data_IF_145494011903
#
_entry.id   IF_145494011903
#
_cell.length_a   1.000
_cell.length_b   1.000
_cell.length_c   1.000
_cell.angle_alpha   90.00
_cell.angle_beta   90.00
_cell.angle_gamma   90.00
#
_symmetry.space_group_name_H-M   'P 1'
#
loop_
_entity.id
_entity.type
_entity.pdbx_description
1 polymer ?
#
# COMPACT_ATOMS: atom_id res chain seq x y z
N UNK A 1 -13.56 -10.79 21.66
CA UNK A 1 -14.12 -10.37 20.32
C UNK A 1 -15.43 -9.14 20.35
N UNK A 2 -15.19 -8.87 19.75
CA UNK A 2 -16.43 -7.43 20.40
C UNK A 2 -17.59 -7.98 19.40
N UNK A 3 -18.75 -8.10 20.29
CA UNK A 3 -19.84 -8.79 19.85
C UNK A 3 -21.14 -7.46 19.87
N UNK A 4 -20.69 -5.99 19.96
CA UNK A 4 -21.42 -5.33 19.92
C UNK A 4 -20.91 -3.43 19.75
N UNK A 5 -21.08 -3.13 18.71
CA UNK A 5 -20.45 -1.81 18.24
C UNK A 5 -20.25 -1.00 19.58
N UNK A 6 -20.73 -0.50 20.70
CA UNK A 6 -20.76 0.40 21.70
C UNK A 6 -19.47 -0.93 22.40
N UNK A 7 -19.14 -2.02 22.60
CA UNK A 7 -17.27 -2.40 22.64
C UNK A 7 -16.46 -1.57 21.68
N UNK A 8 -17.01 -1.11 20.58
CA UNK A 8 -15.62 -0.26 19.91
C UNK A 8 -15.87 1.24 20.22
N UNK A 9 -16.44 1.48 21.25
CA UNK A 9 -16.87 3.22 21.26
C UNK A 9 -17.51 4.01 19.57
N UNK A 10 -17.85 3.30 18.97
CA UNK A 10 -18.69 4.20 17.87
C UNK A 10 -20.02 4.71 18.25
N UNK A 11 -20.21 5.56 17.82
CA UNK A 11 -21.21 6.55 17.66
C UNK A 11 -21.49 7.16 15.68
N UNK A 12 -22.55 7.41 15.72
CA UNK A 12 -22.35 8.02 14.21
C UNK A 12 -22.22 9.00 13.86
N UNK A 13 -21.81 9.99 14.95
CA UNK A 13 -21.19 11.42 14.92
C UNK A 13 -19.65 10.77 14.51
N UNK A 14 -18.78 9.73 15.06
CA UNK A 14 -17.51 9.19 15.07
C UNK A 14 -17.12 8.92 13.48
N UNK A 15 -18.36 7.78 13.48
CA UNK A 15 -18.52 6.94 11.98
C UNK A 15 -17.93 8.19 11.10
N UNK A 16 -19.57 9.14 10.86
CA UNK A 16 -19.38 10.29 9.90
C UNK A 16 -17.54 11.14 9.94
N UNK A 17 -17.50 11.43 11.26
CA UNK A 17 -16.18 11.79 11.11
C UNK A 17 -14.96 11.09 10.68
N UNK A 18 -15.08 9.96 10.39
CA UNK A 18 -13.73 8.82 9.84
C UNK A 18 -13.96 8.73 8.00
N UNK A 19 -15.10 9.45 7.61
CA UNK A 19 -15.22 9.64 6.22
C UNK A 19 -14.57 10.97 5.71
N UNK A 20 -13.16 10.82 5.77
CA UNK A 20 -11.94 12.07 5.26
C UNK A 20 -12.15 12.49 3.79
N UNK A 21 -12.61 11.50 3.19
CA UNK A 21 -12.84 12.12 2.17
C UNK A 21 -13.64 11.00 1.23
N UNK A 22 -15.05 11.42 0.84
CA UNK A 22 -16.27 10.44 0.44
C UNK A 22 -16.09 10.14 -1.35
N UNK A 23 -15.56 10.71 -1.88
CA UNK A 23 -14.69 10.61 -3.32
C UNK A 23 -15.84 10.58 -4.50
N UNK A 24 -15.34 9.66 -5.55
CA UNK A 24 -16.26 9.62 -6.39
C UNK A 24 -16.94 8.17 -6.21
N UNK A 25 -18.47 7.81 -6.27
CA UNK A 25 -18.57 6.81 -6.08
C UNK A 25 -19.02 5.54 -7.04
N UNK A 26 -18.94 6.54 -8.03
CA UNK A 26 -19.02 5.73 -9.58
C UNK A 26 -18.42 4.20 -9.62
N UNK A 27 -17.17 3.95 -9.41
CA UNK A 27 -16.04 2.85 -8.79
C UNK A 27 -16.35 1.94 -8.13
N UNK A 28 -17.02 2.19 -6.82
CA UNK A 28 -17.52 1.69 -5.98
C UNK A 28 -19.07 1.22 -6.13
N UNK A 29 -19.90 2.02 -6.75
CA UNK A 29 -21.32 1.35 -7.21
C UNK A 29 -20.95 -0.06 -8.55
N UNK A 30 -20.25 0.86 -9.34
CA UNK A 30 -19.56 -0.20 -10.38
C UNK A 30 -19.29 -1.52 -10.09
N UNK A 31 -18.78 -1.93 -8.60
CA UNK A 31 -17.87 -2.91 -7.82
C UNK A 31 -19.70 -3.43 -7.22
N UNK A 32 -20.18 -2.88 -6.73
CA UNK A 32 -21.95 -3.28 -5.86
C UNK A 32 -22.91 -4.28 -7.05
N UNK A 33 -22.87 -3.67 -7.98
CA UNK A 33 -23.58 -4.10 -9.43
C UNK A 33 -23.11 -5.31 -9.82
N UNK A 34 -21.70 -5.09 -10.38
CA UNK A 34 -21.06 -6.94 -10.22
C UNK A 34 -21.56 -7.79 -9.00
N UNK A 35 -21.51 -7.29 -7.79
CA UNK A 35 -21.59 -7.99 -7.15
C UNK A 35 -23.26 -8.53 -6.82
N UNK A 36 -24.19 -7.35 -7.03
CA UNK A 36 -25.37 -7.96 -7.45
C UNK A 36 -25.55 -8.65 -8.35
N UNK A 37 -25.12 -8.86 -9.02
CA UNK A 37 -25.32 -9.87 -10.58
C UNK A 37 -24.09 -11.14 -9.80
N UNK A 38 -24.01 -11.27 -8.99
CA UNK A 38 -23.20 -12.12 -8.42
C UNK A 38 -21.92 -12.83 -8.66
N UNK A 39 -21.21 -11.95 -9.39
CA UNK A 39 -19.43 -12.22 -9.64
C UNK A 39 -19.17 -11.81 -8.35
N UNK A 40 -17.91 -12.75 -8.65
CA UNK A 40 -16.79 -12.92 -7.39
C UNK A 40 -15.97 -11.80 -7.43
N UNK A 41 -15.52 -11.46 -6.45
CA UNK A 41 -14.97 -10.22 -6.09
C UNK A 41 -13.27 -10.41 -5.52
N UNK A 42 -12.21 -9.87 -6.12
CA UNK A 42 -10.88 -9.94 -5.17
C UNK A 42 -10.94 -8.41 -5.02
N UNK A 43 -10.19 -8.77 -3.55
CA UNK A 43 -9.76 -7.11 -2.89
C UNK A 43 -8.40 -7.75 -2.54
N UNK A 44 -7.66 -6.69 -3.04
CA UNK A 44 -6.11 -6.60 -2.49
C UNK A 44 -5.63 -5.97 -1.70
N UNK A 45 -5.00 -6.13 -0.64
CA UNK A 45 -4.27 -5.18 0.84
C UNK A 45 -3.06 -4.77 0.56
N UNK A 46 -3.03 -3.46 0.18
CA UNK A 46 -1.72 -3.02 -0.54
C UNK A 46 -1.36 -2.39 1.30
N UNK A 47 -0.59 -2.83 2.02
CA UNK A 47 -0.18 -2.59 3.44
C UNK A 47 0.99 -2.73 3.91
N UNK A 48 1.10 -2.06 4.84
CA UNK A 48 2.90 -2.43 5.75
C UNK A 48 2.48 -3.28 6.85
N UNK A 49 3.03 -2.94 7.63
CA UNK A 49 3.20 -4.44 9.21
C UNK A 49 1.61 -3.85 9.55
N UNK A 50 0.94 -3.02 9.73
CA UNK A 50 -0.27 -3.15 10.35
C UNK A 50 -1.21 -3.95 9.36
N UNK A 51 -1.12 -4.17 8.04
CA UNK A 51 -2.03 -5.09 7.45
C UNK A 51 -1.37 -6.00 7.46
N UNK A 52 -0.56 -6.38 7.71
CA UNK A 52 0.70 -7.81 8.44
C UNK A 52 -0.04 -8.34 9.87
N UNK A 53 -0.65 -7.54 10.30
CA UNK A 53 -0.82 -8.01 11.45
C UNK A 53 0.15 -8.36 13.09
N UNK A 54 0.78 -6.87 12.79
CA UNK A 54 1.68 -6.48 13.88
C UNK A 54 1.08 -6.55 15.04
N UNK A 55 1.81 -6.19 16.06
CA UNK A 55 2.91 -7.67 16.23
C UNK A 55 1.64 -8.97 16.79
N UNK A 56 0.33 -8.73 16.13
CA UNK A 56 -0.18 -9.90 16.81
C UNK A 56 -0.35 -11.07 16.18
N UNK A 57 0.11 -11.16 14.85
CA UNK A 57 0.39 -12.09 13.72
C UNK A 57 1.21 -13.13 13.92
N UNK A 58 2.82 -12.05 14.80
CA UNK A 58 3.58 -13.47 15.11
C UNK A 58 3.08 -14.34 16.68
N UNK A 59 2.00 -13.77 17.01
CA UNK A 59 1.23 -14.30 18.26
C UNK A 59 0.13 -15.45 17.74
N UNK A 60 -0.08 -15.96 16.73
CA UNK A 60 -0.68 -16.57 15.58
C UNK A 60 -2.53 -15.49 15.90
N UNK A 61 -2.57 -14.56 16.05
CA UNK A 61 -4.06 -13.99 15.29
C UNK A 61 -4.11 -12.78 14.52
N UNK A 62 -3.28 -13.55 13.65
CA UNK A 62 -3.74 -13.00 11.82
C UNK A 62 -5.16 -12.73 11.36
N UNK A 63 -5.73 -13.62 11.36
CA UNK A 63 -6.85 -13.78 11.57
C UNK A 63 -7.87 -12.46 12.31
N UNK A 64 -7.67 -11.75 13.27
CA UNK A 64 -7.71 -10.99 13.68
C UNK A 64 -7.35 -9.44 12.63
N UNK A 65 -6.99 -9.10 11.66
CA UNK A 65 -6.36 -7.87 10.90
C UNK A 65 -7.63 -7.64 10.46
N UNK A 66 -8.02 -6.26 10.62
CA UNK A 66 -9.38 -5.86 10.17
C UNK A 66 -9.96 -6.20 8.23
N UNK A 67 -9.04 -6.67 7.64
CA UNK A 67 -9.54 -7.33 6.48
C UNK A 67 -10.46 -8.13 6.04
N UNK A 68 -10.11 -9.11 7.36
CA UNK A 68 -11.08 -10.41 7.61
C UNK A 68 -11.85 -10.06 8.33
N UNK A 69 -12.46 -9.12 8.78
CA UNK A 69 -13.77 -9.17 9.24
C UNK A 69 -14.33 -8.48 7.80
N UNK A 70 -14.08 -7.75 7.42
CA UNK A 70 -14.73 -7.16 5.85
C UNK A 70 -14.76 -8.45 5.26
N UNK A 71 -14.11 -9.57 4.64
CA UNK A 71 -14.34 -10.47 4.17
C UNK A 71 -14.95 -11.34 4.70
N UNK A 72 -15.39 -11.62 5.97
CA UNK A 72 -16.22 -12.64 6.70
C UNK A 72 -17.74 -12.37 7.17
N UNK A 73 -17.47 -10.76 7.35
CA UNK A 73 -18.82 -10.07 7.22
C UNK A 73 -19.75 -9.98 5.80
N UNK A 74 -18.68 -9.67 4.20
CA UNK A 74 -19.73 -9.67 3.05
C UNK A 74 -19.95 -11.06 2.77
N UNK A 75 -18.88 -12.31 3.23
CA UNK A 75 -19.59 -13.56 2.74
C UNK A 75 -20.78 -14.47 3.82
N UNK A 76 -20.79 -13.85 5.18
CA UNK A 76 -22.15 -14.39 5.99
C UNK A 76 -23.18 -13.12 5.76
N UNK A 77 -23.02 -12.14 4.95
CA UNK A 77 -24.42 -11.46 5.44
C UNK A 77 -24.68 -11.01 3.52
N UNK A 78 -23.81 -10.14 2.97
CA UNK A 78 -23.92 -9.72 1.89
C UNK A 78 -24.01 -10.72 0.89
N UNK A 79 -23.33 -11.44 0.78
CA UNK A 79 -23.37 -13.25 0.20
C UNK A 79 -24.79 -13.66 -0.24
N UNK A 80 -25.84 -13.85 1.21
CA UNK A 80 -26.92 -13.55 1.07
C UNK A 80 -27.94 -13.52 0.27
N UNK A 81 -27.85 -12.12 0.33
CA UNK A 81 -28.35 -10.92 -1.00
C UNK A 81 -28.08 -11.00 -2.63
N UNK A 82 -26.52 -11.16 -2.48
CA UNK A 82 -25.97 -10.84 -3.46
C UNK A 82 -25.25 -12.02 -4.33
N UNK A 83 -25.66 -13.59 -4.10
CA UNK A 83 -24.32 -14.52 -4.48
C UNK A 83 -23.06 -14.02 -4.50
N UNK A 84 -22.51 -12.47 -4.68
CA UNK A 84 -21.19 -13.01 -4.61
C UNK A 84 -20.43 -13.13 -3.81
N UNK A 85 -19.08 -13.45 -3.76
CA UNK A 85 -18.21 -13.72 -2.90
C UNK A 85 -16.71 -13.08 -2.91
N UNK A 86 -16.27 -12.52 -2.00
CA UNK A 86 -15.47 -11.70 -1.46
C UNK A 86 -14.11 -12.45 -1.34
N UNK A 87 -13.12 -12.38 -1.68
CA UNK A 87 -11.64 -12.96 -1.91
C UNK A 87 -10.66 -12.10 -0.89
N UNK A 88 -10.30 -11.94 -0.28
CA UNK A 88 -9.01 -11.24 0.02
C UNK A 88 -7.29 -11.60 -0.14
N UNK A 89 -6.83 -10.94 -1.35
CA UNK A 89 -5.69 -11.38 -1.67
C UNK A 89 -4.45 -10.09 -0.66
N UNK A 90 -3.99 -10.64 0.59
CA UNK A 90 -2.79 -9.35 1.31
C UNK A 90 -1.48 -9.00 0.94
N UNK A 91 -1.20 -8.47 -0.03
CA UNK A 91 0.26 -8.23 -0.38
C UNK A 91 1.28 -7.23 0.09
N UNK A 92 0.84 -7.08 1.61
CA UNK A 92 1.33 -6.60 2.45
C UNK A 92 2.46 -6.72 2.79
N UNK A 93 3.86 -6.08 3.40
CA UNK A 93 5.01 -6.53 3.15
C UNK A 93 5.58 -5.82 5.24
N UNK A 94 6.07 -5.74 5.96
CA UNK A 94 6.86 -5.07 7.26
C UNK A 94 7.32 -4.51 6.95
N UNK A 95 7.24 -2.61 6.74
CA UNK A 95 7.90 -1.75 6.85
C UNK A 95 8.58 -1.15 5.17
N UNK A 96 7.85 -1.42 4.55
CA UNK A 96 7.49 -1.03 3.22
C UNK A 96 6.85 0.59 2.93
N UNK A 97 7.10 1.29 2.33
CA UNK A 97 6.09 2.30 1.83
C UNK A 97 5.66 2.13 0.19
N UNK A 98 4.60 3.32 -0.24
CA UNK A 98 4.04 3.40 -1.13
C UNK A 98 5.09 3.79 -2.35
N UNK A 99 6.25 4.30 -2.05
CA UNK A 99 7.41 4.53 -2.96
C UNK A 99 7.86 2.93 -3.23
N UNK A 100 8.15 1.90 -2.57
CA UNK A 100 7.70 0.65 -2.91
C UNK A 100 7.15 -0.07 -3.57
N UNK A 101 5.88 0.28 -3.54
CA UNK A 101 4.58 0.16 -4.55
C UNK A 101 4.59 0.34 -5.61
N UNK A 102 5.09 1.57 -5.84
CA UNK A 102 4.95 2.40 -6.62
C UNK A 102 5.48 1.63 -7.91
N UNK A 103 6.45 1.21 -7.94
CA UNK A 103 7.34 0.31 -8.67
C UNK A 103 7.40 -1.07 -8.83
N UNK A 104 6.80 -1.56 -7.62
CA UNK A 104 7.08 -2.98 -7.83
C UNK A 104 5.73 -3.62 -7.17
N UNK A 105 4.59 -2.68 -7.59
CA UNK A 105 2.75 -3.52 -7.55
C UNK A 105 2.64 -4.88 -7.99
N UNK A 106 3.55 -4.64 -9.47
CA UNK A 106 2.95 -6.04 -10.22
C UNK A 106 3.54 -7.70 -9.64
N UNK A 107 4.67 -7.35 -9.53
CA UNK A 107 5.54 -8.53 -9.03
C UNK A 107 5.11 -9.58 -7.84
N UNK A 108 4.16 -8.53 -6.96
CA UNK A 108 3.18 -8.93 -5.56
C UNK A 108 1.65 -9.05 -6.33
N UNK A 109 1.31 -8.78 -7.50
CA UNK A 109 0.26 -9.43 -7.75
C UNK A 109 0.35 -10.60 -7.96
N UNK A 110 -0.20 -11.72 -8.01
CA UNK A 110 -0.94 -13.25 -8.70
C UNK A 110 -0.89 -13.13 -9.73
N UNK A 111 -0.81 -13.95 -10.61
CA UNK A 111 -1.05 -13.89 -12.20
C UNK A 111 -2.38 -14.29 -12.56
N UNK A 112 -3.32 -14.87 -11.59
CA UNK A 112 -4.93 -15.01 -11.81
C UNK A 112 -5.54 -14.24 -10.88
N UNK A 113 -5.13 -12.90 -10.91
CA UNK A 113 -5.70 -11.76 -9.50
C UNK A 113 -6.21 -10.98 -10.92
N UNK A 114 -7.56 -11.17 -10.75
CA UNK A 114 -8.16 -9.49 -11.40
C UNK A 114 -8.66 -8.42 -10.45
N UNK A 115 -7.85 -8.00 -9.81
CA UNK A 115 -8.21 -6.89 -8.61
C UNK A 115 -9.28 -6.51 -9.09
N UNK A 116 -10.74 -6.16 -8.19
CA UNK A 116 -11.72 -5.40 -7.97
C UNK A 116 -11.88 -4.23 -7.13
N UNK A 117 -11.10 -4.63 -6.01
CA UNK A 117 -11.12 -3.74 -4.84
C UNK A 117 -9.11 -3.61 -4.47
N UNK A 118 -8.36 -2.25 -4.47
CA UNK A 118 -7.69 -1.96 -3.99
C UNK A 118 -7.78 -1.76 -2.74
N UNK A 119 -7.20 -2.13 -1.65
CA UNK A 119 -7.49 -1.00 -0.03
C UNK A 119 -5.79 -0.29 -0.03
N UNK A 120 -5.59 0.81 0.12
CA UNK A 120 -4.37 1.04 0.45
C UNK A 120 -4.24 1.44 2.18
N UNK A 121 -3.31 1.15 2.67
CA UNK A 121 -3.32 0.85 4.15
C UNK A 121 -1.59 1.46 4.17
N UNK A 122 -0.92 2.48 4.04
CA UNK A 122 -0.08 2.85 4.07
C UNK A 122 0.33 4.44 5.13
N UNK A 123 -0.66 5.22 5.12
CA UNK A 123 -0.72 6.04 6.06
C UNK A 123 0.28 6.38 7.07
N UNK A 124 0.34 5.31 7.87
CA UNK A 124 0.58 5.49 9.03
C UNK A 124 2.41 4.99 8.69
N UNK A 125 2.95 3.75 7.61
CA UNK A 125 4.15 3.89 6.95
C UNK A 125 5.04 5.44 6.43
N UNK A 126 4.25 5.97 5.49
CA UNK A 126 4.88 7.12 5.29
C UNK A 126 5.02 8.56 5.75
N UNK A 127 4.68 8.16 7.00
CA UNK A 127 4.25 9.56 7.96
C UNK A 127 6.18 10.02 7.93
N UNK A 128 6.51 10.77 7.20
CA UNK A 128 7.93 11.22 7.75
C UNK A 128 8.68 10.80 6.37
N UNK A 129 8.50 9.84 5.92
CA UNK A 129 9.36 8.51 4.99
C UNK A 129 9.66 9.41 3.97
N UNK A 130 9.55 10.90 3.57
CA UNK A 130 10.00 11.53 2.22
C UNK A 130 10.84 12.85 2.69
N UNK A 131 10.63 12.81 4.06
CA UNK A 131 11.16 14.51 5.04
C UNK A 131 12.99 14.88 4.22
N UNK A 132 13.79 13.70 3.35
CA UNK A 132 14.81 13.65 3.10
C UNK A 132 14.76 13.86 1.61
N UNK A 133 13.72 13.65 0.71
CA UNK A 133 14.07 13.67 -0.53
C UNK A 133 13.45 14.80 -1.24
N UNK A 134 14.30 15.09 -2.34
CA UNK A 134 14.01 16.43 -3.59
C UNK A 134 12.89 16.29 -4.10
N UNK A 135 11.90 15.56 -4.01
CA UNK A 135 10.52 15.23 -4.85
C UNK A 135 9.31 15.54 -3.84
N UNK A 136 8.29 15.79 -4.07
CA UNK A 136 6.82 16.23 -3.52
C UNK A 136 6.16 14.78 -2.66
N UNK A 137 6.15 15.01 -1.25
CA UNK A 137 6.35 14.04 -0.28
C UNK A 137 4.53 13.28 -1.16
N UNK A 138 3.86 13.69 -1.70
CA UNK A 138 2.78 12.63 -2.43
C UNK A 138 3.02 11.91 -3.65
N UNK A 139 4.31 12.71 -4.59
CA UNK A 139 4.38 12.04 -5.60
C UNK A 139 4.01 9.83 -5.36
N UNK A 140 5.04 9.36 -4.71
CA UNK A 140 4.89 8.38 -4.63
C UNK A 140 3.14 7.49 -4.83
N UNK A 141 2.18 8.38 -3.86
CA UNK A 141 1.20 8.17 -4.07
C UNK A 141 0.46 8.57 -5.04
N UNK A 142 0.67 9.81 -5.42
CA UNK A 142 0.13 9.83 -7.22
C UNK A 142 0.22 8.85 -8.20
N UNK A 143 1.92 8.18 -8.29
CA UNK A 143 2.38 7.20 -9.42
C UNK A 143 1.49 6.10 -9.04
N UNK A 144 1.41 5.44 -7.27
CA UNK A 144 0.70 4.12 -7.54
C UNK A 144 -0.98 4.05 -7.51
N UNK A 145 -1.34 5.16 -7.58
CA UNK A 145 -3.20 5.71 -7.19
C UNK A 145 -3.04 5.85 -8.90
N UNK A 146 -2.12 5.96 -9.69
CA UNK A 146 -2.43 5.77 -11.31
C UNK A 146 -2.27 4.41 -11.86
N UNK A 147 -0.58 3.92 -11.19
CA UNK A 147 -0.91 2.80 -11.60
C UNK A 147 -1.99 1.60 -11.17
N UNK A 148 -2.76 1.88 -10.04
CA UNK A 148 -4.13 1.07 -10.45
C UNK A 148 -4.90 2.07 -11.02
N UNK A 149 -5.39 2.60 -10.88
CA UNK A 149 -6.55 3.35 -11.58
C UNK A 149 -6.38 3.13 -13.16
N UNK A 150 -5.26 2.82 -13.90
CA UNK A 150 -5.25 2.96 -14.98
C UNK A 150 -5.27 1.21 -15.74
N UNK A 151 -5.56 0.17 -14.69
CA UNK A 151 -4.96 -1.08 -15.00
C UNK A 151 -6.43 -0.96 -16.21
N UNK A 152 -6.56 -2.49 -16.53
CA UNK A 152 -7.63 -3.05 -17.27
C UNK A 152 -9.24 -2.96 -16.85
N UNK A 153 -8.45 -3.33 -15.56
CA UNK A 153 -9.65 -3.66 -14.90
C UNK A 153 -10.44 -2.93 -14.26
N UNK A 154 -10.12 -1.58 -14.34
CA UNK A 154 -10.63 -0.31 -13.60
C UNK A 154 -10.84 -0.66 -12.43
N UNK A 155 -10.07 -0.80 -11.56
CA UNK A 155 -10.65 -1.30 -10.12
C UNK A 155 -11.21 0.07 -9.37
N UNK A 156 -11.60 -0.44 -8.15
CA UNK A 156 -11.93 0.45 -7.40
C UNK A 156 -10.99 0.53 -6.32
N UNK A 157 -10.20 2.06 -5.57
CA UNK A 157 -8.95 1.92 -4.64
C UNK A 157 -9.93 3.01 -3.39
N UNK A 158 -10.07 2.19 -2.51
CA UNK A 158 -9.91 2.91 -1.21
C UNK A 158 -8.72 3.10 -0.49
N UNK A 159 -8.81 3.83 0.89
CA UNK A 159 -7.62 4.53 1.66
C UNK A 159 -7.97 4.13 2.78
N UNK A 160 -7.27 3.38 3.54
CA UNK A 160 -7.74 2.97 5.16
C UNK A 160 -6.71 3.54 5.91
N UNK A 161 -6.76 5.06 6.70
CA UNK A 161 -5.50 5.41 7.34
C UNK A 161 -5.37 5.03 8.76
N UNK A 162 -4.53 4.43 8.60
CA UNK A 162 -3.88 4.18 10.50
C UNK A 162 -3.36 5.39 10.96
N UNK A 163 -2.97 5.64 12.02
CA UNK A 163 -1.83 6.36 12.15
C UNK A 163 -0.76 5.33 13.11
N UNK A 164 1.25 5.56 13.36
CA UNK A 164 1.59 4.92 14.22
C UNK A 164 1.20 5.97 16.05
N UNK A 165 1.31 4.80 16.98
CA UNK A 165 0.98 5.56 18.06
C UNK A 165 2.39 6.42 18.92
N UNK A 166 3.31 6.07 18.41
CA UNK A 166 4.45 7.02 18.78
C UNK A 166 4.17 8.35 17.92
N UNK A 167 3.04 8.41 16.51
CA UNK A 167 2.88 9.96 16.16
C UNK A 167 1.87 10.58 17.15
N UNK A 168 1.61 10.25 17.93
CA UNK A 168 0.63 10.71 19.09
C UNK A 168 1.21 11.80 20.12
N UNK A 169 2.93 11.54 20.03
CA UNK A 169 3.48 12.16 21.42
C UNK A 169 3.67 13.72 21.58
N UNK A 170 2.80 14.48 20.65
CA UNK A 170 2.81 15.73 20.41
C UNK A 170 1.13 15.80 20.14
N UNK A 171 0.18 15.21 20.93
CA UNK A 171 -1.32 15.33 20.75
C UNK A 171 -1.66 15.27 18.93
N UNK A 172 -1.28 15.08 18.56
CA UNK A 172 -1.57 15.71 17.04
C UNK A 172 -2.30 14.40 16.05
N UNK A 173 -1.51 12.89 16.48
CA UNK A 173 -1.88 11.63 15.75
C UNK A 173 -1.57 12.07 13.85
N UNK A 174 -0.41 12.60 13.86
CA UNK A 174 -0.12 12.53 12.69
C UNK A 174 -0.01 11.59 12.23
N UNK A 175 -0.40 11.55 10.50
CA UNK A 175 0.24 10.38 9.37
C UNK A 175 0.40 11.22 8.42
N UNK A 176 0.10 9.81 7.01
CA UNK A 176 0.01 10.72 5.68
C UNK A 176 -0.72 11.49 4.78
N UNK A 177 -1.93 11.75 5.75
CA UNK A 177 -3.01 12.21 5.24
C UNK A 177 -2.54 13.97 5.12
N UNK A 178 -1.94 14.03 6.10
CA UNK A 178 -0.91 15.21 6.37
C UNK A 178 -0.31 15.83 6.10
N UNK A 179 0.64 14.75 4.52
CA UNK A 179 1.62 15.01 4.19
C UNK A 179 1.65 14.74 2.37
N UNK A 180 0.06 14.60 2.21
CA UNK A 180 -0.21 14.55 0.75
C UNK A 180 -1.19 13.30 0.44
N UNK A 181 -1.66 12.35 1.39
CA UNK A 181 -2.19 11.82 0.92
C UNK A 181 -3.87 11.94 0.99
N UNK A 182 -4.28 13.04 1.82
CA UNK A 182 -5.44 13.88 1.70
C UNK A 182 -5.42 14.18 0.67
N UNK A 183 -4.58 15.06 -0.09
CA UNK A 183 -4.53 15.94 -1.25
C UNK A 183 -4.69 15.11 -2.57
N UNK A 184 -3.95 13.71 -2.63
CA UNK A 184 -4.36 12.43 -3.26
C UNK A 184 -5.84 11.96 -3.48
N UNK A 185 -6.28 11.97 -2.30
CA UNK A 185 -7.87 11.64 -2.25
C UNK A 185 -8.29 12.19 -2.85
N UNK A 186 -8.25 13.76 -2.59
CA UNK A 186 -9.42 14.90 -3.15
C UNK A 186 -9.42 14.64 -4.87
N UNK A 187 -8.06 14.91 -5.25
CA UNK A 187 -7.77 14.92 -6.41
C UNK A 187 -7.93 13.99 -7.51
N UNK A 188 -7.73 13.00 -7.06
CA UNK A 188 -8.58 11.54 -7.32
C UNK A 188 -9.78 10.75 -7.32
N UNK A 189 -10.63 11.84 -6.21
CA UNK A 189 -11.21 11.27 -6.11
C UNK A 189 -12.30 9.99 -5.52
N UNK A 190 -10.89 9.37 -4.81
CA UNK A 190 -11.22 8.13 -3.77
C UNK A 190 -11.55 8.50 -2.28
N UNK A 191 -12.62 6.85 -2.23
CA UNK A 191 -12.50 7.02 -1.07
C UNK A 191 -11.38 6.98 -0.42
N UNK A 192 -11.25 7.46 0.99
CA UNK A 192 -10.75 7.71 2.28
C UNK A 192 -11.48 8.11 3.70
N UNK A 193 -11.01 6.48 4.20
CA UNK A 193 -11.46 6.09 5.73
C UNK A 193 -10.03 6.39 6.67
N UNK A 194 -10.46 7.88 7.81
CA UNK A 194 -9.52 7.62 8.38
C UNK A 194 -9.70 7.59 9.82
N UNK A 195 -8.90 6.52 10.50
CA UNK A 195 -8.83 5.90 11.90
C UNK A 195 -8.72 7.30 12.61
N UNK A 196 -7.58 7.80 12.35
CA UNK A 196 -7.44 9.25 13.00
C UNK A 196 -8.58 10.46 13.36
N UNK A 197 -9.05 10.75 12.57
CA UNK A 197 -10.17 11.42 12.87
C UNK A 197 -11.32 10.96 13.52
N UNK A 198 -11.91 9.37 14.00
CA UNK A 198 -12.23 8.28 14.55
C UNK A 198 -11.85 8.39 15.96
N UNK A 199 -10.34 8.50 16.14
CA UNK A 199 -10.37 8.40 17.70
C UNK A 199 -9.58 9.40 18.15
N UNK A 200 -8.96 10.44 17.76
CA UNK A 200 -8.01 11.61 18.16
C UNK A 200 -8.10 12.55 19.17
N UNK A 201 -9.36 13.08 18.59
CA UNK A 201 -10.41 13.37 19.58
C UNK A 201 -10.75 13.21 21.40
N UNK A 202 -10.69 11.58 21.24
CA UNK A 202 -11.20 11.26 22.08
C UNK A 202 -10.27 10.53 23.04
N UNK A 203 -8.95 10.67 22.41
CA UNK A 203 -7.68 9.73 22.53
C UNK A 203 -7.49 11.42 23.15
N UNK A 204 -6.77 12.29 22.78
CA UNK A 204 -7.05 13.41 23.43
C UNK A 204 -7.62 13.58 24.67
N UNK A 205 -8.84 13.51 24.91
CA UNK A 205 -9.61 13.97 25.95
C UNK A 205 -9.39 12.67 26.91
N UNK A 206 -8.53 11.70 26.74
CA UNK A 206 -8.34 10.83 27.69
C UNK A 206 -9.45 9.63 27.84
N UNK A 207 -10.48 9.77 26.91
CA UNK A 207 -11.89 9.25 27.46
C UNK A 207 -11.62 7.72 27.32
N UNK A 208 -12.51 6.69 28.19
CA UNK A 208 -12.62 5.98 28.26
C UNK A 208 -12.77 4.80 27.23
N UNK A 209 -11.98 3.64 27.06
CA UNK A 209 -11.67 2.91 25.90
C UNK A 209 -11.31 3.90 24.66
N UNK A 210 -10.47 4.91 24.63
CA UNK A 210 -9.78 6.19 23.74
C UNK A 210 -8.58 6.39 24.06
N UNK A 211 -8.02 5.52 25.49
CA UNK A 211 -6.67 5.92 25.66
C UNK A 211 -5.49 4.86 25.11
N UNK A 212 -4.28 4.86 24.82
CA UNK A 212 -3.29 4.31 24.26
C UNK A 212 -3.28 3.03 24.10
N UNK A 213 -3.32 2.49 25.91
CA UNK A 213 -3.46 1.32 26.39
C UNK A 213 -4.96 0.45 25.26
N UNK A 214 -6.02 1.05 25.25
CA UNK A 214 -6.92 0.55 24.70
C UNK A 214 -6.76 0.42 22.99
N UNK A 215 -6.11 1.44 22.55
CA UNK A 215 -6.38 2.09 20.98
C UNK A 215 -4.65 1.21 20.20
N UNK A 216 -3.77 0.79 20.98
CA UNK A 216 -2.24 0.55 20.27
C UNK A 216 -2.10 -1.04 21.27
N UNK A 217 -1.23 -1.71 20.63
CA UNK A 217 -0.31 -2.81 21.24
C UNK A 217 0.44 -2.43 22.40
N UNK A 218 1.47 -3.09 23.29
CA UNK A 218 1.78 -3.21 23.89
C UNK A 218 3.37 -2.34 23.49
N UNK A 219 3.12 -2.63 22.15
CA UNK A 219 5.08 -1.89 21.05
C UNK A 219 4.38 -0.01 21.11
N UNK A 220 3.30 0.16 21.72
CA UNK A 220 2.96 1.33 21.65
C UNK A 220 2.93 2.28 19.87
N UNK A 221 3.30 1.32 19.11
CA UNK A 221 3.13 1.51 17.71
C UNK A 221 2.55 1.31 16.82
N UNK A 222 2.23 -0.33 16.92
CA UNK A 222 0.91 -0.39 15.82
C UNK A 222 -0.62 -0.61 16.52
N UNK A 223 -1.48 -0.06 15.53
CA UNK A 223 -3.04 -0.44 16.37
C UNK A 223 -3.47 -1.56 16.84
N UNK A 224 -4.11 -1.75 18.30
CA UNK A 224 -4.75 -2.52 19.10
C UNK A 224 -5.43 -3.55 18.45
N UNK A 225 -6.17 -4.99 19.00
CA UNK A 225 -6.96 -5.51 18.58
C UNK A 225 -8.42 -4.68 18.21
N UNK A 226 -8.34 -3.54 19.29
CA UNK A 226 -9.59 -3.14 18.90
C UNK A 226 -9.19 -1.67 18.02
N UNK A 227 -8.48 -1.56 17.76
CA UNK A 227 -8.03 -0.22 16.60
C UNK A 227 -8.49 -0.88 15.26
N UNK A 228 -7.95 -2.37 15.24
CA UNK A 228 -8.31 -3.50 13.46
C UNK A 228 -9.83 -3.71 14.12
N UNK A 229 -10.49 -3.96 14.84
CA UNK A 229 -11.84 -3.71 14.89
C UNK A 229 -12.58 -2.85 14.33
N UNK A 230 -12.23 -1.33 14.59
CA UNK A 230 -12.94 0.11 14.71
C UNK A 230 -12.49 0.36 13.52
N UNK A 231 -11.32 0.18 12.65
CA UNK A 231 -11.14 0.18 11.33
C UNK A 231 -12.16 -0.82 10.54
N UNK A 232 -12.08 -1.87 10.86
CA UNK A 232 -13.17 -2.88 9.97
C UNK A 232 -14.62 -2.39 9.87
N UNK A 233 -14.99 -2.00 11.35
CA UNK A 233 -16.09 -1.77 11.34
C UNK A 233 -16.61 -0.09 10.35
N UNK A 234 -15.62 0.97 10.37
CA UNK A 234 -15.69 1.91 9.34
C UNK A 234 -16.11 1.46 8.18
N UNK A 235 -14.91 0.90 7.44
CA UNK A 235 -15.03 0.18 6.25
C UNK A 235 -16.45 -0.68 6.06
N UNK A 236 -16.56 -2.01 7.01
CA UNK A 236 -17.95 -2.53 6.82
C UNK A 236 -19.24 -1.25 6.62
N UNK A 237 -19.10 -0.63 7.77
CA UNK A 237 -20.14 0.12 7.68
C UNK A 237 -20.21 1.43 6.50
N UNK A 238 -19.30 1.96 5.73
CA UNK A 238 -18.98 2.94 4.36
C UNK A 238 -20.02 1.23 3.43
N UNK A 239 -19.36 0.42 3.48
CA UNK A 239 -19.71 -0.45 2.07
C UNK A 239 -21.21 -0.94 2.45
N UNK A 240 -21.80 -0.80 3.48
CA UNK A 240 -23.23 -0.94 3.78
C UNK A 240 -23.94 0.20 3.54
N UNK A 241 -23.73 1.05 3.87
CA UNK A 241 -23.69 2.28 3.51
C UNK A 241 -24.31 2.33 2.00
N UNK A 242 -23.42 2.75 1.42
CA UNK A 242 -23.34 2.92 -0.45
C UNK A 242 -23.84 1.51 -0.93
N UNK A 243 -24.40 0.27 -0.64
CA UNK A 243 -24.86 -0.57 -1.01
C UNK A 243 -26.48 -0.34 -0.46
N UNK A 244 -27.12 0.23 0.48
CA UNK A 244 -28.07 0.82 0.49
C UNK A 244 -28.87 1.76 -0.08
N UNK A 245 -28.01 2.27 -0.67
CA UNK A 245 -27.99 3.51 -1.52
C UNK A 245 -28.12 3.23 -2.86
N UNK A 246 -27.29 1.94 -3.45
CA UNK A 246 -27.28 1.75 -4.75
C UNK A 246 -28.90 0.87 -4.56
N UNK A 247 -29.37 -0.15 -4.23
CA UNK A 247 -30.30 -0.54 -3.64
C UNK A 247 -31.73 0.35 -3.70
N UNK A 248 -31.37 1.32 -3.11
CA UNK A 248 -32.47 2.33 -2.79
C UNK A 248 -32.51 3.20 -4.44
N UNK A 249 -31.56 3.05 -4.81
CA UNK A 249 -31.35 4.25 -6.78
C UNK A 249 -32.48 2.46 -7.30
N UNK A 250 -31.93 1.10 -7.57
CA UNK A 250 -32.12 1.20 -8.40
C UNK A 250 -34.12 0.16 -8.00
N UNK A 251 -34.39 0.56 -6.52
CA UNK A 251 -35.67 0.43 -6.86
C UNK A 251 -36.71 1.75 -7.17
N UNK A 252 -36.08 2.71 -7.27
CA UNK A 252 -36.67 4.14 -7.98
C UNK A 252 -36.45 3.63 -9.66
N UNK A 253 -35.65 3.04 -10.15
CA UNK A 253 -35.67 2.13 -11.62
C UNK A 253 -36.63 0.93 -11.46
N UNK A 254 -37.25 0.39 -12.64
CA UNK A 254 -37.60 -0.71 -12.58
C UNK A 254 -36.98 -2.51 -12.68
N UNK A 255 -35.32 -1.87 -12.92
CA UNK A 255 -34.64 -2.93 -12.81
C UNK A 255 -33.10 -2.85 -12.97
N UNK A 256 -32.25 -3.50 -12.10
CA UNK A 256 -30.96 -3.66 -12.03
C UNK A 256 -30.81 -2.77 -13.38
N UNK A 257 -30.93 -3.80 -14.55
CA UNK A 257 -30.52 -3.41 -15.64
C UNK A 257 -30.94 -2.34 -16.21
N UNK A 258 -31.87 -1.05 -15.93
CA UNK A 258 -31.99 -0.24 -15.93
C UNK A 258 -30.69 0.78 -15.12
N UNK A 259 -30.30 0.79 -13.95
CA UNK A 259 -29.58 1.51 -13.42
C UNK A 259 -28.38 1.16 -14.13
N UNK A 260 -27.90 0.25 -14.52
CA UNK A 260 -26.49 -0.34 -15.04
C UNK A 260 -26.54 0.67 -16.31
N UNK A 261 -27.56 0.59 -17.04
CA UNK A 261 -27.68 1.10 -18.57
C UNK A 261 -27.58 2.86 -18.22
N UNK A 262 -28.35 3.28 -17.69
CA UNK A 262 -28.34 4.38 -17.34
C UNK A 262 -26.10 5.14 -16.22
N UNK A 263 -25.84 4.39 -16.13
CA UNK A 263 -24.80 4.48 -14.83
C UNK A 263 -23.70 4.64 -16.13
N UNK A 264 -23.75 3.54 -16.90
CA UNK A 264 -22.59 2.92 -18.26
C UNK A 264 -22.47 3.94 -19.03
N UNK A 265 -23.99 4.46 -19.28
CA UNK A 265 -24.42 6.21 -20.39
C UNK A 265 -23.52 6.95 -20.03
N UNK A 266 -23.24 7.28 -18.84
CA UNK A 266 -22.21 8.61 -18.71
C UNK A 266 -20.80 8.48 -18.60
N UNK A 267 -20.33 7.36 -19.26
CA UNK A 267 -18.97 7.12 -20.04
C UNK A 267 -18.30 6.75 -19.11
N UNK A 268 -16.73 6.14 -19.23
CA UNK A 268 -15.58 5.99 -18.24
C UNK A 268 -15.59 7.52 -17.17
N UNK A 269 -15.12 6.96 -15.86
CA UNK A 269 -14.24 8.45 -15.18
C UNK A 269 -13.30 8.60 -15.61
N UNK A 270 -13.16 9.70 -16.03
CA UNK A 270 -11.60 10.05 -16.68
C UNK A 270 -10.85 10.57 -15.35
N UNK A 271 -9.99 9.74 -15.09
CA UNK A 271 -8.67 9.78 -14.16
C UNK A 271 -8.20 11.22 -14.33
N UNK A 272 -7.70 11.97 -13.43
CA UNK A 272 -7.42 13.22 -13.38
C UNK A 272 -5.36 13.59 -13.83
N UNK A 273 -5.72 14.50 -14.59
CA UNK A 273 -4.21 14.72 -15.05
C UNK A 273 -3.54 14.26 -13.92
N UNK A 274 -2.08 13.99 -14.18
CA UNK A 274 -1.15 13.89 -13.53
C UNK A 274 -0.79 16.18 -12.91
N UNK A 275 -0.37 15.54 -11.69
CA UNK A 275 -0.27 16.46 -11.05
C UNK A 275 1.20 17.04 -10.35
N UNK A 276 2.21 15.72 -10.45
CA UNK A 276 3.67 16.03 -9.82
C UNK A 276 4.40 15.24 -11.21
N UNK A 277 5.30 16.59 -11.93
CA UNK A 277 6.16 15.78 -13.10
C UNK A 277 7.04 14.81 -13.18
N UNK A 278 6.94 14.49 -11.55
CA UNK A 278 8.15 12.99 -11.61
C UNK A 278 7.00 11.73 -11.72
N UNK A 279 5.91 12.02 -12.04
CA UNK A 279 5.02 11.12 -12.21
C UNK A 279 5.06 10.52 -13.29
N UNK A 280 5.17 9.35 -13.81
CA UNK A 280 5.00 8.66 -15.09
C UNK A 280 3.78 7.82 -15.62
N UNK A 281 3.21 8.41 -16.75
CA UNK A 281 2.09 7.73 -17.22
C UNK A 281 2.44 5.78 -17.78
N UNK A 282 3.70 5.62 -17.67
CA UNK A 282 4.32 4.27 -18.29
C UNK A 282 4.52 3.08 -17.01
N UNK A 283 4.08 1.86 -17.06
CA UNK A 283 3.88 1.04 -16.38
C UNK A 283 4.98 0.35 -15.43
N UNK A 284 5.48 0.64 -14.42
CA UNK A 284 7.01 0.08 -13.98
C UNK A 284 7.29 -1.48 -14.64
N UNK A 285 8.12 -1.58 -14.29
CA UNK A 285 8.80 -3.11 -14.63
C UNK A 285 10.12 -2.92 -12.86
N UNK A 286 9.61 -4.07 -12.23
CA UNK A 286 10.59 -4.18 -11.07
C UNK A 286 10.98 -5.35 -11.03
N UNK A 287 12.54 -5.68 -10.45
CA UNK A 287 12.98 -7.17 -9.83
C UNK A 287 13.20 -6.58 -8.36
N UNK A 288 12.43 -7.50 -7.42
CA UNK A 288 12.40 -7.48 -5.81
C UNK A 288 12.95 -8.35 -5.12
N UNK A 289 14.16 -8.60 -4.19
CA UNK A 289 14.13 -10.09 -3.38
C UNK A 289 12.83 -10.45 -2.32
N UNK A 290 11.86 -9.04 -1.81
CA UNK A 290 10.76 -9.42 -0.86
C UNK A 290 10.06 -10.47 -1.54
N UNK A 291 9.88 -11.19 -0.01
CA UNK A 291 8.59 -12.08 -0.57
C UNK A 291 7.39 -11.69 0.58
N UNK A 292 6.49 -12.14 -0.37
CA UNK A 292 5.09 -11.96 0.35
C UNK A 292 4.36 -13.28 1.03
N UNK A 293 4.28 -13.32 1.92
CA UNK A 293 3.97 -14.36 2.41
C UNK A 293 4.07 -15.83 1.99
N UNK A 294 5.09 -15.81 1.48
CA UNK A 294 6.38 -17.37 1.74
C UNK A 294 6.92 -17.51 0.06
N UNK A 295 5.96 -16.19 -0.80
CA UNK A 295 5.85 -16.28 -2.15
C UNK A 295 6.64 -15.67 -2.83
N UNK A 296 7.70 -16.16 -3.76
CA UNK A 296 8.60 -15.47 -4.66
C UNK A 296 7.45 -14.06 -5.14
N UNK A 297 8.42 -13.24 -5.17
CA UNK A 297 8.11 -12.45 -6.33
C UNK A 297 8.15 -12.43 -7.76
N UNK A 298 6.84 -12.43 -8.81
CA UNK A 298 6.44 -12.32 -9.95
C UNK A 298 7.56 -11.49 -10.66
N UNK A 299 8.91 -11.23 -10.63
CA UNK A 299 9.75 -10.01 -11.51
C UNK A 299 9.07 -9.81 -12.45
N UNK A 300 9.07 -8.88 -13.35
CA UNK A 300 8.56 -7.87 -14.05
C UNK A 300 9.98 -6.93 -14.84
N UNK A 301 11.20 -7.13 -14.46
CA UNK A 301 12.31 -6.34 -14.96
C UNK A 301 13.33 -7.54 -15.15
N UNK A 302 13.82 -7.85 -16.14
CA UNK A 302 15.14 -8.87 -16.89
C UNK A 302 16.18 -7.91 -16.02
N UNK A 303 17.19 -8.80 -15.39
CA UNK A 303 18.15 -8.43 -14.69
C UNK A 303 18.82 -9.91 -14.70
N UNK A 304 20.56 -9.69 -14.86
CA UNK A 304 21.08 -10.49 -15.09
C UNK A 304 22.71 -10.29 -14.38
N UNK A 305 23.05 -10.65 -13.36
CA UNK A 305 24.20 -10.59 -12.51
C UNK A 305 25.26 -10.83 -13.17
N UNK A 306 26.47 -9.78 -13.67
CA UNK A 306 27.51 -10.23 -14.30
C UNK A 306 28.53 -10.16 -13.49
N UNK A 307 28.92 -9.58 -12.58
CA UNK A 307 29.69 -9.82 -11.01
C UNK A 307 28.94 -9.33 -10.05
N UNK A 308 29.42 -10.11 -8.54
CA UNK A 308 28.64 -10.11 -7.62
C UNK A 308 29.96 -10.08 -6.31
N UNK A 309 31.53 -10.25 -6.73
CA UNK A 309 32.37 -10.33 -5.46
C UNK A 309 31.69 -11.16 -4.69
N UNK A 310 31.85 -10.47 -2.96
CA UNK A 310 31.31 -10.93 -2.25
C UNK A 310 29.83 -11.04 -1.35
N UNK A 311 29.37 -10.30 -2.58
CA UNK A 311 27.78 -10.40 -2.15
C UNK A 311 26.70 -11.77 -2.88
N UNK A 312 26.10 -12.40 -1.22
CA UNK A 312 25.39 -13.06 -1.44
C UNK A 312 23.82 -12.62 -0.71
N UNK A 313 23.39 -13.94 -1.32
CA UNK A 313 21.71 -13.40 -1.13
C UNK A 313 21.62 -14.07 0.31
N UNK A 314 20.69 -12.83 0.98
CA UNK A 314 20.45 -13.19 2.02
C UNK A 314 19.18 -12.57 2.50
N UNK A 315 18.51 -13.49 3.47
CA UNK A 315 16.94 -12.76 4.39
C UNK A 315 17.58 -12.37 5.53
N UNK A 316 17.67 -10.30 5.60
CA UNK A 316 18.04 -10.13 6.49
C UNK A 316 17.22 -9.97 7.96
N UNK A 317 15.70 -9.70 7.20
CA UNK A 317 14.41 -9.92 8.41
C UNK A 317 13.43 -10.67 7.95
N UNK A 318 12.87 -12.06 8.87
CA UNK A 318 12.27 -13.01 8.84
C UNK A 318 11.88 -12.91 9.85
N UNK A 319 10.34 -13.27 9.85
CA UNK A 319 9.09 -13.35 11.30
C UNK A 319 9.33 -14.84 11.21
N UNK A 320 8.73 -15.61 12.48
CA UNK A 320 8.54 -16.84 13.10
C UNK A 320 7.01 -17.81 12.44
N UNK A 321 6.24 -15.91 12.24
CA UNK A 321 4.66 -17.09 11.71
C UNK A 321 4.31 -16.24 10.49
N UNK A 322 4.48 -15.14 10.11
CA UNK A 322 4.69 -13.73 9.16
C UNK A 322 5.63 -14.57 8.00
N UNK A 323 4.53 -14.71 7.29
CA UNK A 323 5.47 -15.23 5.94
C UNK A 323 6.03 -14.34 4.72
N UNK A 324 5.91 -13.12 5.68
CA UNK A 324 6.62 -11.74 4.54
C UNK A 324 8.37 -11.86 5.02
N UNK A 325 9.26 -11.48 4.10
CA UNK A 325 10.24 -11.69 3.96
C UNK A 325 11.16 -10.13 3.20
N UNK A 326 12.06 -9.51 4.06
CA UNK A 326 12.83 -8.82 3.80
C UNK A 326 14.23 -9.52 3.37
N UNK A 327 14.87 -9.81 1.81
CA UNK A 327 15.81 -10.09 1.34
C UNK A 327 16.85 -9.21 0.52
N UNK A 328 17.56 -9.59 -0.02
CA UNK A 328 18.42 -9.33 -1.04
C UNK A 328 19.87 -9.86 -1.02
N UNK A 329 20.71 -8.99 -2.28
CA UNK A 329 22.00 -9.23 -2.39
C UNK A 329 22.60 -8.42 -1.55
N UNK A 330 23.66 -9.02 -0.23
CA UNK A 330 23.98 -8.55 0.69
C UNK A 330 25.87 -8.83 0.99
N UNK A 331 26.86 -8.05 1.45
CA UNK A 331 27.97 -8.34 1.89
C UNK A 331 28.39 -7.29 3.17
N UNK A 332 29.02 -7.62 3.44
CA UNK A 332 29.48 -7.00 4.64
C UNK A 332 30.90 -6.46 4.72
N UNK A 333 31.29 -6.85 3.85
CA UNK A 333 32.69 -5.92 3.64
C UNK A 333 32.64 -4.80 2.88
N UNK A 334 33.21 -3.89 2.68
CA UNK A 334 33.34 -2.56 2.03
C UNK A 334 34.17 -2.91 0.57
N UNK A 335 34.29 -2.09 -0.56
CA UNK A 335 34.74 -2.16 -1.91
C UNK A 335 34.54 -3.28 -2.45
N UNK A 336 33.44 -4.00 -1.74
CA UNK A 336 32.93 -5.23 -2.87
C UNK A 336 31.98 -4.25 -4.29
N UNK A 337 32.35 -5.03 -5.58
CA UNK A 337 31.60 -4.52 -6.79
C UNK A 337 30.56 -5.48 -6.97
N UNK A 338 29.16 -5.28 -7.10
CA UNK A 338 27.96 -6.02 -7.77
C UNK A 338 27.80 -5.03 -8.66
N UNK A 339 27.67 -6.09 -10.44
CA UNK A 339 27.19 -5.19 -11.47
C UNK A 339 26.14 -6.10 -11.91
N UNK A 340 25.26 -5.28 -12.49
CA UNK A 340 23.82 -6.40 -13.09
C UNK A 340 23.78 -5.64 -14.77
N UNK A 341 23.77 -6.37 -15.35
CA UNK A 341 23.34 -6.10 -16.85
C UNK A 341 21.90 -5.85 -16.55
N UNK A 342 21.15 -4.60 -17.01
CA UNK A 342 19.47 -4.55 -16.52
C UNK A 342 19.15 -3.80 -18.47
N UNK A 343 17.94 -4.50 -19.21
CA UNK A 343 17.72 -4.20 -20.43
C UNK A 343 16.72 -3.21 -20.37
N UNK A 344 16.55 -2.21 -20.87
CA UNK A 344 15.20 -1.06 -20.92
C UNK A 344 15.04 -1.51 -22.43
N UNK A 345 13.41 -2.00 -22.44
CA UNK A 345 12.71 -2.20 -23.58
C UNK A 345 11.75 -1.14 -24.01
N UNK A 346 11.78 0.23 -23.40
CA UNK A 346 10.99 1.10 -23.47
C UNK A 346 11.28 2.74 -23.32
N UNK A 347 10.65 3.46 -23.57
CA UNK A 347 11.28 4.72 -23.91
C UNK A 347 11.74 5.82 -22.68
N UNK A 348 12.50 6.58 -22.35
CA UNK A 348 12.76 7.13 -21.65
C UNK A 348 12.44 7.22 -20.73
N UNK A 349 13.34 6.16 -19.82
CA UNK A 349 12.86 5.70 -18.28
C UNK A 349 14.14 6.20 -17.09
N UNK A 350 13.35 5.58 -16.20
CA UNK A 350 14.06 6.35 -14.47
C UNK A 350 14.39 4.79 -14.06
N UNK A 351 15.66 4.79 -13.80
CA UNK A 351 16.29 3.64 -13.25
C UNK A 351 16.35 3.91 -11.56
N UNK A 352 15.78 2.34 -10.63
CA UNK A 352 15.50 3.13 -9.12
C UNK A 352 16.23 1.54 -8.67
N UNK A 353 17.32 1.93 -7.50
CA UNK A 353 17.34 1.01 -6.50
C UNK A 353 16.69 0.86 -5.44
N UNK A 354 15.80 -0.26 -5.03
CA UNK A 354 15.89 -0.70 -3.45
C UNK A 354 16.63 -1.36 -2.63
N UNK A 355 16.73 -0.53 -1.31
CA UNK A 355 17.29 -1.14 -0.52
C UNK A 355 16.38 -0.80 0.98
N UNK A 356 16.70 -1.35 2.42
CA UNK A 356 15.63 -1.35 3.54
C UNK A 356 17.28 -0.34 4.48
N UNK A 357 16.54 0.12 5.22
CA UNK A 357 17.07 1.16 6.39
C UNK A 357 18.05 -0.12 7.04
N UNK A 358 19.56 0.94 7.49
CA UNK A 358 20.28 0.26 8.27
C UNK A 358 20.87 -1.28 7.60
N UNK A 359 21.01 -1.18 6.46
CA UNK A 359 21.73 -2.32 5.55
C UNK A 359 22.84 -2.15 4.80
N UNK A 360 23.37 -0.41 5.19
CA UNK A 360 24.87 -0.02 4.97
C UNK A 360 25.06 1.32 3.97
N UNK A 361 26.24 1.27 3.38
CA UNK A 361 25.72 2.45 2.05
C UNK A 361 27.17 1.54 0.88
N UNK A 362 26.23 2.76 0.38
CA UNK A 362 27.13 2.21 -1.60
C UNK A 362 27.59 3.42 -2.45
N UNK A 363 28.03 3.07 -3.35
CA UNK A 363 28.04 4.60 -4.52
C UNK A 363 27.33 3.53 -5.32
N UNK A 364 26.51 4.26 -6.14
CA UNK A 364 25.84 3.73 -7.45
C UNK A 364 26.30 4.45 -8.72
N UNK A 365 25.85 3.94 -9.82
CA UNK A 365 26.27 4.38 -11.41
C UNK A 365 25.83 3.21 -11.92
N UNK A 366 25.87 4.19 -13.15
CA UNK A 366 24.82 3.28 -14.31
C UNK A 366 26.08 3.29 -15.54
N UNK A 367 26.45 2.67 -16.11
CA UNK A 367 27.88 2.82 -17.85
C UNK A 367 28.62 4.14 -16.94
N UNK A 368 28.67 5.03 -17.99
CA UNK A 368 29.64 6.29 -17.39
C UNK A 368 28.92 7.65 -16.83
N UNK A 369 27.66 7.31 -16.03
CA UNK A 369 27.28 8.14 -15.75
C UNK A 369 27.84 8.35 -13.96
N UNK A 370 27.63 9.80 -13.84
CA UNK A 370 27.70 10.29 -12.29
C UNK A 370 27.28 9.23 -11.18
N UNK A 371 27.91 9.45 -10.41
CA UNK A 371 27.70 8.09 -8.95
C UNK A 371 26.94 8.81 -8.09
N UNK A 372 25.75 7.85 -7.45
CA UNK A 372 25.07 8.73 -6.61
C UNK A 372 25.19 8.33 -5.35
N UNK A 373 25.32 8.74 -4.40
CA UNK A 373 25.59 8.17 -2.54
C UNK A 373 24.45 7.57 -2.12
N UNK A 374 24.54 6.38 -1.21
CA UNK A 374 23.54 5.83 -1.28
C UNK A 374 23.39 5.38 0.21
N UNK A 375 23.08 6.27 1.20
CA UNK A 375 23.23 5.88 2.61
C UNK A 375 21.61 5.56 3.39
N UNK A 376 22.01 4.09 3.65
CA UNK A 376 20.63 3.89 4.76
C UNK A 376 20.68 3.54 5.89
N UNK A 377 21.83 3.88 6.56
CA UNK A 377 22.46 4.43 7.66
C UNK A 377 21.43 5.15 8.33
N UNK A 378 21.59 6.59 7.63
CA UNK A 378 20.41 7.74 8.36
C UNK A 378 19.33 7.06 8.76
N UNK A 379 18.72 6.18 8.11
CA UNK A 379 17.40 5.58 8.47
C UNK A 379 16.64 4.64 9.62
N UNK A 380 15.98 5.14 10.11
CA UNK A 380 15.43 4.15 11.32
C UNK A 380 14.62 2.79 10.71
N UNK A 381 13.86 3.12 10.39
CA UNK A 381 13.25 1.92 9.21
C UNK A 381 12.53 1.79 8.01
N UNK A 382 12.58 0.86 7.33
CA UNK A 382 11.85 1.16 6.19
C UNK A 382 12.35 0.78 4.97
N UNK A 383 11.87 0.29 3.74
CA UNK A 383 12.01 0.78 2.20
C UNK A 383 12.77 1.68 2.16
N UNK A 384 13.69 1.69 1.20
CA UNK A 384 14.36 2.77 0.69
C UNK A 384 14.30 2.73 -1.11
N UNK A 385 14.35 3.96 -1.68
CA UNK A 385 13.86 4.08 -2.82
C UNK A 385 15.04 5.15 -3.34
N UNK A 386 16.01 5.04 -4.11
CA UNK A 386 17.12 5.46 -4.68
C UNK A 386 16.90 6.53 -6.12
N UNK A 387 17.35 7.18 -6.16
CA UNK A 387 17.05 7.53 -8.46
C UNK A 387 18.13 7.37 -8.77
N UNK A 388 18.85 6.47 -8.92
CA UNK A 388 20.41 6.17 -10.15
C UNK A 388 20.49 6.79 -11.10
N UNK A 389 20.08 6.90 -11.73
CA UNK A 389 19.39 7.42 -13.41
C UNK A 389 17.79 8.22 -13.85
N UNK A 390 17.94 9.18 -14.66
CA UNK A 390 16.64 9.73 -15.48
C UNK A 390 17.24 9.66 -16.92
N UNK A 391 16.11 9.70 -17.34
CA UNK A 391 16.39 10.03 -19.01
C UNK A 391 16.98 8.65 -19.95
N UNK A 392 16.77 7.43 -18.93
CA UNK A 392 17.74 6.36 -19.68
C UNK A 392 16.48 6.13 -21.34
N UNK A 393 17.43 5.69 -22.50
CA UNK A 393 17.00 5.19 -23.72
C UNK A 393 16.54 3.30 -23.88
N UNK A 394 16.10 3.07 -24.56
CA UNK A 394 16.06 1.82 -24.82
C UNK A 394 17.52 1.57 -25.08
N UNK A 395 17.91 0.22 -24.28
CA UNK A 395 19.14 -0.13 -24.41
C UNK A 395 19.46 -1.26 -22.93
N UNK A 396 20.98 -1.74 -23.66
CA UNK A 396 21.33 -2.57 -22.25
C UNK A 396 22.42 -1.71 -21.50
N UNK A 397 22.23 -1.54 -20.08
CA UNK A 397 23.17 -0.98 -19.12
C UNK A 397 23.51 -1.38 -18.49
N UNK A 398 24.99 -0.91 -17.90
CA UNK A 398 25.58 -1.79 -16.28
C UNK A 398 25.30 -1.16 -15.22
N UNK A 399 24.50 -1.61 -14.55
CA UNK A 399 24.39 -1.16 -13.09
C UNK A 399 25.48 -1.57 -12.17
N UNK A 400 26.34 -0.50 -11.77
CA UNK A 400 27.40 -1.13 -10.20
C UNK A 400 26.97 -0.48 -9.28
N UNK A 401 27.36 -1.20 -8.09
CA UNK A 401 27.07 -0.91 -6.96
C UNK A 401 28.30 -1.43 -6.06
N UNK A 402 29.00 -0.15 -5.79
CA UNK A 402 30.14 -0.74 -4.64
C UNK A 402 29.78 -0.89 -3.20
N UNK A 403 29.95 -1.38 -2.50
CA UNK A 403 29.46 -1.59 -1.28
C UNK A 403 30.83 -0.71 -0.54
N UNK A 404 30.02 0.48 0.06
CA UNK A 404 31.11 0.97 1.03
C UNK A 404 31.09 0.62 2.64
N UNK A 405 31.97 1.76 3.75
CA UNK A 405 31.68 1.54 4.95
C UNK A 405 30.50 0.59 5.81
N UNK A 406 30.75 -0.55 6.00
CA UNK A 406 29.46 -1.05 6.68
C UNK A 406 29.17 -1.94 5.90
N UNK A 407 29.65 -2.30 4.54
CA UNK A 407 29.06 -3.60 3.95
C UNK A 407 27.68 -2.56 3.60
N UNK A 408 26.71 -3.61 2.38
CA UNK A 408 25.53 -2.94 1.47
C UNK A 408 24.71 -4.01 1.79
N UNK A 409 23.33 -4.14 1.07
CA UNK A 409 22.50 -5.13 0.91
C UNK A 409 21.11 -4.58 0.12
N UNK A 410 21.00 -4.61 -1.42
CA UNK A 410 20.18 -4.49 -2.42
C UNK A 410 19.47 -5.84 -2.07
N UNK A 411 17.86 -4.97 -2.44
CA UNK A 411 16.73 -5.25 -2.09
C UNK A 411 15.45 -5.46 -3.22
N UNK A 412 16.28 -4.67 -4.34
CA UNK A 412 15.75 -4.67 -5.88
C UNK A 412 16.00 -3.68 -6.96
N UNK A 413 15.65 -3.98 -8.21
CA UNK A 413 16.24 -2.63 -8.80
C UNK A 413 14.75 -2.74 -9.58
N UNK A 414 14.45 -1.17 -10.55
CA UNK A 414 13.26 -0.95 -10.74
C UNK A 414 13.73 -0.36 -11.96
N UNK A 415 12.41 0.28 -12.89
CA UNK A 415 12.54 1.50 -13.85
C UNK A 415 11.07 1.73 -13.94
N UNK A 416 10.70 2.93 -14.14
CA UNK A 416 9.58 3.37 -15.19
C UNK A 416 9.87 4.33 -15.87
#
# INVERSE_FOLDING_TARGET
MYSHPNQLGVTEELFMKSIANNGNKRRLQKVLIKALEGDALDLVILGGSISRGAPFSERGLDFRIYFHAIVNWWNRVFSQISGSKLEAKSISIGGIGTDYYSYCLTPHLPEDTRPTIFLWELAANDRGRYDDKQFPRAYPLEQLTRNILLRPSNPLLMFANFFRGNDYLQKKCLNFEDEGGQKIAEIYHLTSISWRDFVCDNLNAGQEGFRMKDLFADDNLHPSLKGHAQMAYLLINYLRLEFLNVLKNTARMSSLSEFKDEMWSRGDMSIPGIIYHETSAKSPQCKTYFYNDGKEPNNTLPVEIIDKSDFHYNIYKKFKLRGDQLGGLQTKFSEQLLQFAVTIDRPICRLVIVSHSGTGTAKCWIDAHASVDVDTMKYSMGTKMDIIATNLRPGKYHLNILSMKGGFAISGIAII
#
